data_IF_534023681889
#
_entry.id   IF_534023681889
#
_cell.length_a   1.000
_cell.length_b   1.000
_cell.length_c   1.000
_cell.angle_alpha   90.00
_cell.angle_beta   90.00
_cell.angle_gamma   90.00
#
_symmetry.space_group_name_H-M   'P 1'
#
loop_
_entity.id
_entity.type
_entity.pdbx_description
1 polymer ?
#
# COMPACT_ATOMS: atom_id res chain seq x y z
N UNK A 1 -10.41 37.66 -16.85
CA UNK A 1 -9.16 37.61 -15.79
C UNK A 1 -8.49 36.65 -16.54
N UNK A 2 -7.06 36.93 -16.63
CA UNK A 2 -6.34 36.25 -17.58
C UNK A 2 -5.00 35.32 -16.59
N UNK A 3 -5.03 34.36 -17.10
CA UNK A 3 -4.86 33.69 -15.39
C UNK A 3 -3.57 32.75 -16.65
N UNK A 4 -2.41 32.72 -16.23
CA UNK A 4 -1.57 31.81 -16.33
C UNK A 4 -1.13 30.58 -15.49
N UNK A 5 -0.85 29.00 -16.46
CA UNK A 5 -0.67 28.24 -15.34
C UNK A 5 0.12 26.97 -16.37
N UNK A 6 0.87 26.24 -15.25
CA UNK A 6 2.00 25.40 -15.93
C UNK A 6 0.78 24.22 -16.50
N UNK A 7 0.96 23.23 -17.40
CA UNK A 7 0.44 22.16 -17.38
C UNK A 7 1.53 20.72 -17.32
N UNK A 8 1.11 20.08 -16.25
CA UNK A 8 1.93 19.30 -16.20
C UNK A 8 0.72 17.84 -16.43
N UNK A 9 2.03 16.32 -17.25
CA UNK A 9 1.40 15.03 -17.04
C UNK A 9 0.45 14.75 -16.33
N UNK A 10 -0.90 13.71 -15.46
CA UNK A 10 -1.85 13.62 -14.91
C UNK A 10 -0.85 12.54 -14.38
N UNK A 11 -0.23 12.67 -13.02
CA UNK A 11 0.12 11.72 -12.10
C UNK A 11 -1.45 10.19 -11.71
N UNK A 12 -1.19 9.13 -12.34
CA UNK A 12 -2.13 8.56 -11.74
C UNK A 12 -1.99 8.01 -10.19
N UNK A 13 -3.06 7.73 -9.36
CA UNK A 13 -2.24 6.67 -8.36
C UNK A 13 -2.45 5.37 -7.79
N UNK A 14 -3.06 4.45 -9.60
CA UNK A 14 -3.18 3.50 -9.79
C UNK A 14 -2.82 3.54 -11.11
N UNK A 15 -1.29 3.03 -11.16
CA UNK A 15 -1.13 3.54 -12.87
C UNK A 15 -1.45 2.44 -13.56
N UNK A 16 -1.80 2.89 -15.09
CA UNK A 16 -2.35 2.21 -16.35
C UNK A 16 -1.34 1.28 -17.12
N UNK A 17 0.00 1.72 -16.54
CA UNK A 17 1.79 1.56 -17.48
C UNK A 17 2.79 1.54 -16.42
N UNK A 18 2.47 -0.07 -16.36
CA UNK A 18 4.26 -0.15 -15.38
C UNK A 18 5.83 0.30 -15.96
N UNK A 19 6.08 1.61 -16.89
CA UNK A 19 6.97 1.64 -17.95
C UNK A 19 7.79 0.92 -18.35
N UNK A 20 7.06 -0.31 -18.57
CA UNK A 20 7.96 -1.87 -19.24
C UNK A 20 8.55 -2.71 -18.86
N UNK A 21 8.81 -2.41 -16.94
CA UNK A 21 9.69 -2.93 -15.73
C UNK A 21 8.80 -4.06 -14.99
N UNK A 22 9.72 -4.83 -14.12
CA UNK A 22 9.27 -5.64 -13.51
C UNK A 22 8.59 -5.07 -12.51
N UNK A 23 7.33 -5.23 -11.82
CA UNK A 23 6.74 -4.63 -11.01
C UNK A 23 7.65 -4.86 -9.34
N UNK A 24 7.14 -4.14 -8.95
CA UNK A 24 8.32 -3.81 -7.24
C UNK A 24 7.26 -4.32 -6.53
N UNK A 25 7.57 -5.79 -5.79
CA UNK A 25 7.30 -6.25 -4.61
C UNK A 25 8.04 -6.36 -3.58
N UNK A 26 7.67 -6.53 -2.32
CA UNK A 26 8.42 -6.50 -0.71
C UNK A 26 7.44 -8.09 -0.19
N UNK A 27 8.66 -9.06 0.20
CA UNK A 27 7.87 -10.05 1.03
C UNK A 27 8.71 -9.93 2.47
N UNK A 28 7.37 -10.11 3.59
CA UNK A 28 7.94 -10.03 4.83
C UNK A 28 7.34 -10.95 6.04
N UNK A 29 7.76 -12.40 6.31
CA UNK A 29 7.41 -13.32 7.11
C UNK A 29 6.27 -13.96 6.17
N UNK A 30 6.58 -14.15 4.64
CA UNK A 30 5.34 -14.52 3.48
C UNK A 30 4.23 -13.72 3.11
N UNK A 31 4.13 -12.56 4.51
CA UNK A 31 3.06 -11.20 3.24
C UNK A 31 4.07 -10.79 2.40
N UNK A 32 3.32 -10.96 0.91
CA UNK A 32 3.77 -10.49 -0.25
C UNK A 32 2.95 -9.38 -0.75
N UNK A 33 3.77 -8.18 -0.54
CA UNK A 33 3.11 -6.53 -0.74
C UNK A 33 3.90 -6.36 -2.41
N UNK A 34 2.56 -5.56 -2.77
CA UNK A 34 3.07 -4.52 -4.44
C UNK A 34 1.97 -4.05 -4.38
N UNK A 35 2.47 -2.56 -5.22
CA UNK A 35 1.98 -1.55 -5.47
C UNK A 35 0.56 -1.82 -6.49
N UNK A 36 -0.61 -1.31 -6.01
CA UNK A 36 -1.58 -2.00 -7.03
C UNK A 36 -1.62 -0.85 -8.31
N UNK A 37 -1.54 -1.63 -9.07
CA UNK A 37 -1.59 -1.27 -10.83
C UNK A 37 -2.80 -1.92 -11.30
N UNK A 38 -3.48 -0.83 -12.70
CA UNK A 38 -3.90 -1.61 -13.77
C UNK A 38 -3.95 -2.59 -14.01
N UNK A 39 -2.51 -3.41 -14.19
CA UNK A 39 -2.35 -4.70 -14.91
C UNK A 39 -2.69 -5.55 -13.98
N UNK A 40 -2.20 -5.24 -12.29
CA UNK A 40 -2.82 -6.40 -11.88
C UNK A 40 -3.77 -6.45 -11.57
N UNK A 41 -4.90 -5.48 -11.61
CA UNK A 41 -6.09 -5.44 -11.86
C UNK A 41 -6.95 -6.23 -12.59
N UNK A 42 -6.49 -6.28 -13.48
CA UNK A 42 -6.95 -7.01 -14.97
C UNK A 42 -6.63 -8.74 -15.25
N UNK A 43 -5.36 -9.00 -14.03
CA UNK A 43 -4.89 -10.18 -14.09
C UNK A 43 -5.80 -10.90 -12.70
N UNK A 44 -5.94 -10.44 -12.05
CA UNK A 44 -6.52 -11.19 -10.44
C UNK A 44 -7.86 -10.70 -10.47
N UNK A 45 -9.02 -10.23 -11.77
CA UNK A 45 -10.67 -10.07 -12.09
C UNK A 45 -10.80 -8.93 -10.85
N UNK A 46 -12.02 -8.01 -11.22
CA UNK A 46 -12.30 -7.05 -10.39
C UNK A 46 -13.36 -7.62 -9.34
N UNK A 47 -13.98 -9.33 -9.44
CA UNK A 47 -14.40 -9.98 -8.72
C UNK A 47 -13.77 -10.03 -7.36
N UNK A 48 -12.40 -10.54 -7.28
CA UNK A 48 -11.57 -10.91 -6.23
C UNK A 48 -10.68 -9.65 -5.19
N UNK A 49 -11.36 -8.42 -5.94
CA UNK A 49 -10.42 -7.00 -5.58
C UNK A 49 -10.85 -6.84 -4.39
N UNK A 50 -12.26 -6.79 -4.56
CA UNK A 50 -13.23 -6.38 -3.18
C UNK A 50 -13.67 -5.31 -3.56
N UNK A 51 -14.91 -4.59 -3.39
CA UNK A 51 -15.53 -3.30 -4.04
C UNK A 51 -14.67 -2.43 -3.57
N UNK A 52 -14.34 -2.20 -2.17
CA UNK A 52 -13.46 -1.21 -1.50
C UNK A 52 -12.42 -0.94 -2.47
N UNK A 53 -11.77 -1.77 -2.58
CA UNK A 53 -10.28 -1.64 -3.04
C UNK A 53 -10.76 -1.09 -4.74
N UNK A 54 -11.49 -1.50 -5.29
CA UNK A 54 -11.82 -1.23 -6.70
C UNK A 54 -12.35 0.04 -6.54
N UNK A 55 -13.43 0.50 -5.60
CA UNK A 55 -13.91 1.89 -5.67
C UNK A 55 -12.84 3.24 -5.45
N UNK A 56 -11.97 2.43 -4.38
CA UNK A 56 -10.22 3.25 -4.08
C UNK A 56 -9.49 3.35 -5.65
N UNK A 57 -9.41 2.55 -6.27
CA UNK A 57 -8.62 2.66 -7.60
C UNK A 57 -9.33 3.23 -8.64
N UNK A 58 -10.37 3.04 -8.43
CA UNK A 58 -11.03 4.15 -9.86
C UNK A 58 -11.57 5.76 -9.11
N UNK A 59 -11.96 6.16 -8.09
CA UNK A 59 -12.25 7.06 -7.59
C UNK A 59 -11.10 8.30 -7.37
N UNK A 60 -9.87 7.06 -6.61
CA UNK A 60 -8.98 8.00 -5.50
C UNK A 60 -8.15 8.97 -6.86
N UNK A 61 -7.81 10.14 -5.89
CA UNK A 61 -6.45 10.91 -6.48
C UNK A 61 -5.34 10.62 -5.94
N UNK A 62 -4.18 11.15 -6.46
CA UNK A 62 -2.87 11.06 -5.64
C UNK A 62 -2.89 12.43 -4.79
N UNK A 63 -2.64 12.25 -3.68
CA UNK A 63 -2.78 13.28 -2.75
C UNK A 63 -1.16 14.17 -2.85
N UNK A 64 0.16 13.20 -2.92
CA UNK A 64 0.82 13.98 -2.79
C UNK A 64 2.04 13.10 -4.16
N UNK A 65 3.22 13.48 -4.60
CA UNK A 65 3.68 12.64 -5.73
C UNK A 65 4.14 12.01 -4.78
N UNK A 66 4.32 10.84 -5.87
CA UNK A 66 4.74 9.29 -5.12
C UNK A 66 3.83 8.48 -4.33
N UNK A 67 2.53 8.97 -4.20
CA UNK A 67 1.68 7.87 -3.43
C UNK A 67 1.20 6.38 -4.50
N UNK A 68 1.50 5.81 -3.66
CA UNK A 68 0.84 4.56 -4.16
C UNK A 68 -0.17 3.70 -2.76
N UNK A 69 -1.02 2.51 -3.68
CA UNK A 69 -2.14 2.09 -2.82
C UNK A 69 -1.13 0.79 -2.86
N UNK A 70 -0.15 0.34 -1.14
CA UNK A 70 0.30 -0.67 -0.97
C UNK A 70 -0.89 -1.96 -0.97
N UNK A 71 -0.87 -3.12 -1.15
CA UNK A 71 -1.58 -4.27 -0.98
C UNK A 71 -0.68 -5.69 -0.32
N UNK A 72 -1.26 -5.98 0.22
CA UNK A 72 -0.93 -7.57 0.20
C UNK A 72 -1.50 -8.22 -0.76
N UNK A 73 -0.76 -8.73 -1.75
CA UNK A 73 -1.76 -9.79 -2.88
C UNK A 73 -1.75 -11.12 -2.24
N UNK A 74 -1.12 -11.62 -1.61
CA UNK A 74 -0.97 -13.10 -0.93
C UNK A 74 -0.29 -13.27 0.48
N UNK A 75 -0.29 -14.91 1.12
CA UNK A 75 0.49 -14.59 2.19
C UNK A 75 0.66 -15.90 1.62
N UNK A 76 2.36 -16.11 1.91
CA UNK A 76 3.06 -17.70 1.43
C UNK A 76 2.96 -18.40 2.91
N UNK A 77 2.36 -19.51 2.64
CA UNK A 77 2.09 -19.67 4.49
C UNK A 77 3.31 -20.45 4.75
N UNK A 78 3.18 -19.94 6.20
CA UNK A 78 4.72 -20.60 6.84
C UNK A 78 4.58 -20.24 8.38
N UNK A 79 5.11 -21.47 9.44
CA UNK A 79 4.86 -21.55 10.62
C UNK A 79 4.67 -19.58 11.48
N UNK A 80 5.54 -18.96 10.75
CA UNK A 80 5.36 -17.17 11.14
C UNK A 80 3.89 -16.58 11.13
N UNK A 81 3.48 -17.30 10.24
CA UNK A 81 1.87 -16.69 9.54
C UNK A 81 0.67 -17.09 9.99
N UNK A 82 0.98 -17.94 10.91
CA UNK A 82 -0.38 -18.77 11.27
C UNK A 82 -1.47 -17.72 11.67
N UNK A 83 -2.50 -18.33 11.02
CA UNK A 83 -3.75 -17.66 10.81
C UNK A 83 -3.86 -16.20 10.10
N UNK A 84 -3.07 -15.81 9.39
CA UNK A 84 -3.31 -14.94 7.61
C UNK A 84 -3.27 -15.21 7.00
N UNK A 85 -2.65 -16.69 6.63
CA UNK A 85 -2.76 -17.89 5.34
C UNK A 85 -4.24 -17.65 4.30
N UNK A 86 -5.39 -17.00 4.45
CA UNK A 86 -6.37 -16.85 3.85
C UNK A 86 -6.21 -15.02 3.33
N UNK A 87 -5.21 -13.93 3.62
CA UNK A 87 -5.62 -12.68 3.80
C UNK A 87 -4.55 -12.57 1.99
N UNK A 88 -5.83 -11.74 1.44
CA UNK A 88 -5.07 -11.65 0.06
C UNK A 88 -5.89 -10.07 -0.38
N UNK A 89 -5.35 -9.35 -0.99
CA UNK A 89 -5.77 -8.30 -1.72
C UNK A 89 -6.47 -7.31 -0.79
N UNK A 90 -5.91 -7.02 0.05
CA UNK A 90 -5.75 -6.19 1.12
C UNK A 90 -5.57 -5.28 1.05
N UNK A 91 -5.29 -3.81 1.71
CA UNK A 91 -5.05 -2.46 1.63
C UNK A 91 -3.92 -2.39 2.90
N UNK A 92 -2.93 -2.11 2.66
CA UNK A 92 -2.13 -1.53 4.27
C UNK A 92 -1.96 -0.09 3.99
N UNK A 93 -2.69 0.19 5.28
CA UNK A 93 -2.51 1.40 5.69
C UNK A 93 -1.20 2.34 6.39
N UNK A 94 -1.23 0.96 7.44
CA UNK A 94 0.53 1.89 8.51
C UNK A 94 1.01 0.77 8.85
N UNK A 95 2.11 0.90 9.01
CA UNK A 95 3.00 -0.06 9.51
C UNK A 95 3.22 0.40 11.26
N UNK A 96 3.61 0.01 12.44
CA UNK A 96 3.91 0.43 13.85
C UNK A 96 3.29 1.90 13.75
N UNK A 97 1.84 2.17 13.31
CA UNK A 97 1.42 3.50 13.79
C UNK A 97 1.83 4.31 12.52
N UNK A 98 2.67 4.27 11.82
CA UNK A 98 2.86 5.29 10.81
C UNK A 98 2.52 4.90 9.64
N UNK A 99 1.83 5.86 8.84
CA UNK A 99 0.86 5.79 7.46
C UNK A 99 2.03 5.36 6.11
N UNK A 100 1.70 4.94 5.46
CA UNK A 100 2.88 3.94 4.53
C UNK A 100 2.16 4.80 3.25
N UNK A 101 3.05 5.33 2.89
CA UNK A 101 3.32 6.44 1.52
C UNK A 101 3.28 5.63 0.10
N UNK A 102 4.15 4.44 -0.16
CA UNK A 102 4.61 3.83 -1.42
C UNK A 102 5.19 2.24 -0.78
N UNK A 103 5.41 1.69 -1.51
CA UNK A 103 6.31 0.38 -1.15
C UNK A 103 7.60 0.64 -1.05
N UNK A 104 7.84 1.80 -1.55
CA UNK A 104 9.84 2.27 -1.38
C UNK A 104 9.65 2.54 0.66
N UNK A 105 8.80 3.40 0.94
CA UNK A 105 8.54 3.83 2.02
C UNK A 105 8.30 2.52 3.46
N UNK A 106 7.35 1.96 2.92
CA UNK A 106 7.14 0.45 3.35
C UNK A 106 8.71 -0.26 3.67
N UNK A 107 8.97 -0.49 2.73
CA UNK A 107 10.19 -1.24 2.81
C UNK A 107 11.27 -0.37 3.89
N UNK A 108 11.83 0.84 3.63
CA UNK A 108 12.28 1.39 4.67
C UNK A 108 12.15 1.14 6.12
N UNK A 109 10.91 1.56 6.16
CA UNK A 109 10.03 1.33 7.78
C UNK A 109 10.55 0.17 8.37
N UNK A 110 10.41 -1.01 7.43
CA UNK A 110 10.56 -2.58 7.55
C UNK A 110 12.26 -2.66 7.91
N UNK A 111 12.92 -2.03 7.15
CA UNK A 111 14.26 -2.00 7.37
C UNK A 111 14.86 -0.99 8.29
N UNK A 112 14.69 0.13 8.75
CA UNK A 112 14.65 0.83 9.94
C UNK A 112 14.07 0.52 11.15
N UNK A 113 13.09 -0.45 11.35
CA UNK A 113 12.09 -0.75 12.39
C UNK A 113 13.40 -1.71 13.44
N UNK A 114 12.92 -1.27 14.63
CA UNK A 114 14.12 -2.05 15.66
C UNK A 114 13.25 -1.78 16.81
N UNK A 115 11.51 -2.06 16.32
CA UNK A 115 10.70 -2.43 17.42
C UNK A 115 11.08 -4.08 17.43
N UNK A 116 10.19 -4.59 18.53
CA UNK A 116 10.22 -6.38 18.88
C UNK A 116 9.16 -6.77 17.90
N UNK A 117 7.97 -6.22 17.46
CA UNK A 117 6.88 -6.29 16.77
C UNK A 117 6.31 -5.41 15.48
N UNK A 118 6.18 -5.93 14.28
CA UNK A 118 5.92 -5.50 13.02
C UNK A 118 4.24 -5.35 12.89
N UNK A 119 3.93 -4.53 13.16
CA UNK A 119 2.15 -4.26 13.82
C UNK A 119 1.62 -3.60 12.06
N UNK A 120 1.24 -4.51 11.37
CA UNK A 120 0.73 -3.77 10.06
C UNK A 120 -0.73 -3.67 9.94
N UNK A 121 -1.28 -2.56 9.94
CA UNK A 121 -2.84 -1.79 10.01
C UNK A 121 -3.27 -2.27 8.41
N UNK A 122 -4.26 -3.02 8.55
CA UNK A 122 -5.12 -2.98 7.03
C UNK A 122 -6.58 -2.00 6.58
N UNK A 123 -6.70 -1.90 6.05
CA UNK A 123 -8.41 -1.40 5.66
C UNK A 123 -9.64 -2.37 6.24
N UNK A 124 -10.43 -1.69 7.08
CA UNK A 124 -11.04 -2.80 7.93
C UNK A 124 -10.29 -2.47 9.59
N UNK A 125 -10.02 -1.62 10.18
CA UNK A 125 -9.04 -2.18 11.37
C UNK A 125 -8.64 -3.22 11.37
N UNK A 126 -7.88 -4.03 10.20
CA UNK A 126 -7.48 -5.00 10.53
C UNK A 126 -5.87 -5.52 11.15
N UNK A 127 -5.38 -6.42 11.78
CA UNK A 127 -4.03 -5.81 12.50
C UNK A 127 -3.17 -7.72 11.75
N UNK A 128 -2.18 -7.07 11.70
CA UNK A 128 -1.16 -8.61 11.47
C UNK A 128 -0.37 -7.89 12.30
N UNK A 129 0.27 -8.80 13.71
CA UNK A 129 1.08 -8.61 14.13
C UNK A 129 2.43 -9.78 13.84
N UNK A 130 3.49 -9.20 13.82
CA UNK A 130 4.23 -10.27 13.34
C UNK A 130 5.78 -10.02 14.12
N UNK A 131 6.39 -11.10 14.95
CA UNK A 131 7.73 -10.88 15.82
C UNK A 131 8.91 -10.93 14.69
N UNK A 132 9.47 -9.91 14.70
CA UNK A 132 11.14 -9.01 13.64
C UNK A 132 11.55 -10.15 13.88
N UNK A 133 12.19 -11.14 14.69
CA UNK A 133 13.33 -11.80 14.90
C UNK A 133 12.63 -12.88 14.11
N UNK A 134 11.65 -13.32 14.47
CA UNK A 134 11.38 -14.46 13.58
C UNK A 134 10.89 -14.69 12.48
N UNK A 135 10.26 -13.18 11.66
CA UNK A 135 9.96 -13.14 10.60
C UNK A 135 11.09 -12.61 9.53
N UNK A 136 12.26 -12.17 10.44
CA UNK A 136 13.76 -12.32 9.61
C UNK A 136 14.45 -13.61 9.58
N UNK A 137 13.92 -14.42 10.27
CA UNK A 137 14.89 -16.12 10.41
C UNK A 137 14.28 -17.04 9.51
N UNK A 138 12.70 -16.85 9.13
CA UNK A 138 12.03 -17.70 8.15
C UNK A 138 11.95 -17.10 6.84
N UNK A 139 12.94 -15.97 6.83
CA UNK A 139 12.90 -15.08 5.36
C UNK A 139 13.44 -16.12 4.80
N UNK A 140 14.77 -16.89 4.61
CA UNK A 140 15.41 -18.11 3.71
C UNK A 140 14.46 -19.61 3.72
N UNK A 141 13.97 -19.56 4.46
CA UNK A 141 13.07 -20.91 4.28
C UNK A 141 11.99 -20.77 3.68
N UNK A 142 11.00 -19.79 3.46
CA UNK A 142 10.20 -18.98 3.04
C UNK A 142 10.38 -18.87 1.19
N UNK A 143 11.56 -18.37 0.97
CA UNK A 143 12.20 -18.08 -0.20
C UNK A 143 12.89 -19.64 -1.01
N UNK A 144 13.25 -20.39 -0.42
CA UNK A 144 13.66 -21.85 -0.76
C UNK A 144 12.59 -22.45 -1.26
N UNK A 145 11.26 -22.66 -0.06
CA UNK A 145 9.96 -23.43 -0.34
C UNK A 145 8.75 -22.65 -1.51
N UNK A 146 9.01 -21.75 -1.88
CA UNK A 146 8.59 -21.34 -2.45
C UNK A 146 8.97 -20.85 -4.18
N UNK A 147 10.42 -21.33 -4.01
CA UNK A 147 11.34 -20.81 -5.15
C UNK A 147 11.76 -19.39 -5.40
N UNK A 148 11.22 -19.09 -4.54
CA UNK A 148 11.88 -17.49 -4.50
C UNK A 148 13.20 -16.93 -4.72
N UNK A 149 13.48 -16.15 -5.92
CA UNK A 149 14.65 -15.56 -6.11
C UNK A 149 15.49 -14.52 -4.84
N UNK A 150 14.67 -13.82 -4.83
CA UNK A 150 14.57 -12.55 -4.09
C UNK A 150 13.62 -12.07 -2.81
N UNK A 151 13.86 -11.69 -1.78
CA UNK A 151 12.47 -11.14 -0.89
C UNK A 151 12.01 -9.91 -1.87
N UNK A 152 12.60 -8.75 -2.26
CA UNK A 152 12.28 -7.72 -2.74
C UNK A 152 12.98 -7.62 -4.34
N UNK A 153 11.98 -6.46 -5.12
CA UNK A 153 12.30 -6.65 -6.34
C UNK A 153 13.84 -5.30 -6.00
N UNK A 154 14.56 -5.46 -7.39
CA UNK A 154 15.52 -4.73 -7.18
C UNK A 154 15.41 -3.33 -7.02
N UNK A 155 14.84 -2.50 -7.51
CA UNK A 155 14.27 -1.31 -7.32
C UNK A 155 14.21 -0.80 -5.53
N UNK A 156 13.70 -1.61 -4.88
CA UNK A 156 13.69 -1.63 -3.41
C UNK A 156 15.20 -1.70 -2.65
N UNK A 157 16.25 -2.32 -3.83
CA UNK A 157 17.41 -2.07 -2.98
C UNK A 157 18.45 -0.91 -3.03
N UNK A 158 17.51 0.30 -3.40
CA UNK A 158 18.05 1.71 -3.32
C UNK A 158 17.54 2.07 -2.30
N UNK A 159 18.45 3.35 -1.85
CA UNK A 159 18.33 3.74 -0.56
C UNK A 159 16.77 4.72 -0.90
N UNK A 160 15.76 5.13 0.08
CA UNK A 160 14.25 5.69 -0.17
C UNK A 160 15.20 7.10 0.32
N UNK A 161 14.39 7.70 -0.39
CA UNK A 161 14.41 9.31 -0.88
C UNK A 161 13.13 9.68 -0.50
N UNK A 162 12.98 9.71 0.51
CA UNK A 162 11.71 11.16 0.84
C UNK A 162 11.62 12.28 0.12
N UNK A 163 11.03 12.64 -0.89
CA UNK A 163 10.77 13.69 -2.13
C UNK A 163 9.69 14.52 -1.13
N UNK A 164 9.55 14.93 -0.27
CA UNK A 164 8.76 16.14 0.60
C UNK A 164 9.34 17.35 0.53
N UNK A 165 8.35 17.64 -1.12
CA UNK A 165 7.96 18.78 -1.16
C UNK A 165 7.02 19.28 -0.56
N UNK A 166 6.99 19.43 0.46
CA UNK A 166 6.06 19.94 1.37
C UNK A 166 5.08 21.25 0.98
N UNK A 167 4.09 20.88 -0.15
CA UNK A 167 3.32 21.83 -0.88
C UNK A 167 2.93 22.39 0.73
N UNK A 168 3.21 23.69 1.25
CA UNK A 168 2.39 24.61 2.64
C UNK A 168 1.07 24.94 1.64
N UNK A 169 0.19 24.96 1.48
CA UNK A 169 -1.19 25.01 1.34
C UNK A 169 -1.40 25.83 2.27
N UNK A 170 -1.10 26.88 2.38
CA UNK A 170 -1.54 28.28 3.44
C UNK A 170 -3.18 28.39 3.27
N UNK A 171 -4.12 28.88 3.53
CA UNK A 171 -5.74 27.96 3.26
C UNK A 171 -6.00 29.59 2.37
N UNK A 172 -6.51 28.99 1.02
CA UNK A 172 -7.60 29.95 0.97
C UNK A 172 -9.03 29.11 0.79
N UNK A 173 -10.20 28.94 1.75
CA UNK A 173 -11.08 28.66 2.36
C UNK A 173 -12.15 28.10 0.31
N UNK A 174 -11.84 27.38 0.14
CA UNK A 174 -12.91 27.37 -1.11
C UNK A 174 -13.76 26.02 -0.67
N UNK A 175 -15.04 26.25 -0.40
CA UNK A 175 -15.65 25.80 0.28
C UNK A 175 -16.45 24.30 -0.19
N UNK A 176 -17.17 23.82 0.59
CA UNK A 176 -17.39 22.58 1.20
C UNK A 176 -17.63 21.59 -0.13
N UNK A 177 -16.33 21.11 -0.73
CA UNK A 177 -16.31 20.07 -1.31
C UNK A 177 -17.22 18.38 -0.49
N UNK A 178 -18.66 18.11 -1.04
CA UNK A 178 -19.47 17.19 -0.29
C UNK A 178 -18.79 15.37 -0.03
N UNK A 179 -17.43 15.83 -0.47
CA UNK A 179 -16.87 14.30 -0.06
C UNK A 179 -15.60 14.03 0.24
N UNK A 180 -15.59 14.69 1.88
CA UNK A 180 -13.97 14.18 2.80
C UNK A 180 -14.21 12.88 3.16
N UNK A 181 -13.51 12.33 2.81
CA UNK A 181 -13.17 11.08 3.43
C UNK A 181 -13.06 10.68 5.11
N UNK A 182 -13.39 11.86 5.72
CA UNK A 182 -13.57 11.27 7.22
C UNK A 182 -14.98 11.47 7.79
N UNK A 183 -15.96 11.49 7.18
CA UNK A 183 -17.54 11.57 7.46
C UNK A 183 -18.17 10.40 7.65
N UNK A 184 -17.79 8.68 7.55
CA UNK A 184 -18.99 8.15 7.98
C UNK A 184 -19.05 7.48 9.41
N UNK A 185 -19.53 8.63 10.04
CA UNK A 185 -20.57 8.10 11.28
C UNK A 185 -21.34 7.13 11.82
N UNK A 186 -21.15 6.73 12.58
CA UNK A 186 -22.26 5.63 12.80
C UNK A 186 -23.83 5.91 13.05
N UNK A 187 -23.89 6.75 12.18
CA UNK A 187 -25.74 7.36 12.44
C UNK A 187 -26.23 7.58 11.05
N UNK A 188 -25.42 6.58 9.65
CA UNK A 188 -26.84 6.78 8.97
C UNK A 188 -27.18 5.10 8.44
N UNK A 189 -27.46 4.52 9.73
CA UNK A 189 -28.33 3.12 9.21
C UNK A 189 -29.50 2.97 10.03
N UNK A 190 -30.16 3.98 9.81
CA UNK A 190 -32.17 4.15 10.01
C UNK A 190 -32.31 4.86 9.08
N UNK A 191 -33.25 4.51 8.10
CA UNK A 191 -34.15 4.30 7.17
C UNK A 191 -34.14 2.69 6.23
N UNK A 192 -34.94 1.98 6.96
CA UNK A 192 -35.81 0.99 6.12
C UNK A 192 -36.45 0.81 7.19
#
# INVERSE_FOLDING_TARGET
MKVQTILHPRKHLVPFNVDGGQPSYLIVAGLVFTPLTEPFIEEECEDTLGLKLLAKARYSLSTFEGEQIVIVSQVLANDVNIGYEHMGNQQVIKLNGTMIKNIHHLAHLVDTCQDKFLTFEFEDDFLVVLDREEAAAASSDIQKEHAIPSVRSLDLSEPYVDTNHEVQNQGEDFGDSPVTNFELGVDCLLWA
#
